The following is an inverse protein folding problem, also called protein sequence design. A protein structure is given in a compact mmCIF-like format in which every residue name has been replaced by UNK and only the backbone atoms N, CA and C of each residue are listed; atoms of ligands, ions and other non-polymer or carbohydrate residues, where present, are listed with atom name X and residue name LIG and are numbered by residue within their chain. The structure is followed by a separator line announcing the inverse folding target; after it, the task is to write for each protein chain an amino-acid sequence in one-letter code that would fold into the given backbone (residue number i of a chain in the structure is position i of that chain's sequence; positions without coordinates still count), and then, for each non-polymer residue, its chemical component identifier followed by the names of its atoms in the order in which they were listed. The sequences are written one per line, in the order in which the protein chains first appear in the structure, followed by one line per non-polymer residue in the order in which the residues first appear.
data_IF_203338288043
#
_entry.id   IF_203338288043
#
_cell.length_a   1.000
_cell.length_b   1.000
_cell.length_c   1.000
_cell.angle_alpha   90.00
_cell.angle_beta   90.00
_cell.angle_gamma   90.00
#
_symmetry.space_group_name_H-M   'P 1'
#
loop_
_entity.id
_entity.type
_entity.pdbx_description
1 polymer ?
#
# COMPACT_ATOMS: atom_id res chain seq x y z
N UNK A 1 15.31 -12.39 4.57
CA UNK A 1 15.34 -11.19 4.24
C UNK A 1 14.83 -10.46 2.97
N UNK A 2 13.60 -10.05 3.07
CA UNK A 2 13.54 -9.26 1.95
C UNK A 2 14.72 -7.92 2.08
N UNK A 3 15.71 -7.22 0.84
CA UNK A 3 16.61 -6.98 1.03
C UNK A 3 16.03 -6.02 2.30
N UNK A 4 17.26 -5.89 3.24
CA UNK A 4 17.61 -5.02 3.99
C UNK A 4 18.34 -3.33 3.52
N UNK A 5 17.14 -2.57 3.82
CA UNK A 5 17.64 -1.30 3.57
C UNK A 5 19.24 -1.10 3.84
N UNK A 6 19.98 -0.77 3.63
CA UNK A 6 21.22 -0.20 4.24
C UNK A 6 21.13 0.83 5.58
N UNK A 7 21.23 0.12 6.61
CA UNK A 7 20.82 1.23 8.02
C UNK A 7 21.56 2.68 8.00
N UNK A 8 22.07 3.01 6.56
CA UNK A 8 23.02 3.94 6.73
C UNK A 8 22.67 4.66 5.00
N UNK A 9 21.49 4.41 4.70
CA UNK A 9 21.56 5.33 3.10
C UNK A 9 20.57 6.67 3.79
N UNK A 10 21.05 7.72 3.06
CA UNK A 10 19.93 8.71 3.97
C UNK A 10 18.80 8.67 2.80
N UNK A 11 18.74 7.97 1.64
CA UNK A 11 17.51 7.83 0.98
C UNK A 11 16.93 6.60 0.27
N UNK A 12 15.90 6.10 1.04
CA UNK A 12 15.33 4.55 0.42
C UNK A 12 14.36 4.40 -0.35
N UNK A 13 14.51 5.48 -1.24
CA UNK A 13 13.09 5.97 -2.26
C UNK A 13 13.83 4.90 -3.70
N UNK A 14 14.53 4.66 -3.71
CA UNK A 14 14.85 3.96 -4.74
C UNK A 14 15.68 2.36 -4.53
N UNK A 15 15.01 1.61 -4.37
CA UNK A 15 15.42 -0.29 -4.40
C UNK A 15 15.78 -0.16 -6.22
N UNK A 16 16.64 -0.63 -6.70
CA UNK A 16 17.23 -0.73 -7.84
C UNK A 16 16.55 -1.39 -8.96
N UNK A 17 16.07 -3.10 -7.99
CA UNK A 17 15.35 -3.84 -8.54
C UNK A 17 13.98 -3.58 -8.31
N UNK A 18 12.81 -2.79 -7.68
CA UNK A 18 11.49 -2.76 -7.77
C UNK A 18 10.91 -2.25 -8.98
N UNK A 19 9.98 -3.51 -9.42
CA UNK A 19 9.22 -3.31 -10.43
C UNK A 19 8.13 -2.29 -10.61
N UNK A 20 7.73 -1.51 -9.32
CA UNK A 20 6.92 -0.56 -9.42
C UNK A 20 7.48 0.64 -9.55
N UNK A 21 9.05 1.04 -8.90
CA UNK A 21 9.53 1.95 -9.88
C UNK A 21 9.57 2.47 -10.98
N UNK A 22 10.20 1.13 -11.95
CA UNK A 22 10.47 1.25 -13.34
C UNK A 22 9.33 1.50 -14.38
N UNK A 23 7.97 0.80 -13.82
CA UNK A 23 6.75 1.04 -14.24
C UNK A 23 6.39 2.38 -14.19
N UNK A 24 6.46 2.83 -12.98
CA UNK A 24 6.01 3.98 -12.25
C UNK A 24 7.27 5.54 -13.36
N UNK A 25 8.22 5.05 -13.42
CA UNK A 25 9.18 5.85 -14.24
C UNK A 25 8.91 6.01 -16.06
N UNK A 26 8.23 5.05 -15.94
CA UNK A 26 7.77 4.56 -17.93
C UNK A 26 6.56 5.42 -17.90
N UNK A 27 5.47 4.95 -16.88
CA UNK A 27 4.62 6.24 -17.62
C UNK A 27 4.92 7.29 -17.32
N UNK A 28 5.68 7.95 -16.08
CA UNK A 28 6.29 9.33 -15.58
C UNK A 28 6.66 10.28 -17.28
N UNK A 29 7.66 9.10 -18.28
CA UNK A 29 8.37 9.45 -19.29
C UNK A 29 7.01 9.73 -20.64
N UNK A 30 6.02 8.76 -20.20
CA UNK A 30 4.87 8.60 -21.63
C UNK A 30 4.11 9.76 -21.27
N UNK A 31 3.29 9.81 -19.99
CA UNK A 31 2.36 10.76 -19.57
C UNK A 31 2.84 12.32 -19.95
N UNK A 32 3.74 12.53 -18.49
CA UNK A 32 4.76 13.61 -18.20
C UNK A 32 5.38 14.22 -19.18
N UNK A 33 6.57 13.62 -19.74
CA UNK A 33 7.54 13.99 -20.58
C UNK A 33 7.35 13.75 -21.91
N UNK A 34 5.75 12.84 -22.87
CA UNK A 34 5.43 13.10 -23.74
C UNK A 34 6.67 12.22 -24.85
N UNK A 35 7.35 11.01 -24.30
CA UNK A 35 8.19 9.99 -24.72
C UNK A 35 7.06 9.11 -25.64
N UNK A 36 7.47 8.74 -26.88
CA UNK A 36 7.02 7.56 -27.51
C UNK A 36 7.34 6.16 -26.74
N UNK A 37 6.04 5.32 -26.65
CA UNK A 37 5.81 4.10 -26.39
C UNK A 37 7.38 2.78 -26.89
N UNK A 38 7.31 3.11 -28.05
CA UNK A 38 8.69 2.88 -28.43
C UNK A 38 9.92 3.16 -27.62
N UNK A 39 10.51 4.14 -27.93
CA UNK A 39 11.69 4.77 -27.08
C UNK A 39 11.84 4.19 -25.45
N UNK A 40 10.87 4.13 -24.87
CA UNK A 40 10.38 4.01 -23.13
C UNK A 40 10.95 2.47 -23.27
N UNK A 41 9.91 1.62 -23.70
CA UNK A 41 10.03 0.47 -23.80
C UNK A 41 11.79 -0.06 -24.22
N UNK A 42 12.31 0.54 -25.12
CA UNK A 42 13.94 0.47 -25.64
C UNK A 42 14.30 0.64 -24.44
N UNK A 43 14.46 2.33 -23.74
CA UNK A 43 14.95 2.23 -22.90
C UNK A 43 14.72 1.30 -21.51
N UNK A 44 14.01 0.74 -21.13
CA UNK A 44 14.01 -0.40 -19.90
C UNK A 44 14.04 -1.47 -20.35
N UNK A 45 14.29 -1.82 -21.73
CA UNK A 45 14.63 -3.57 -21.96
C UNK A 45 13.34 -4.39 -21.65
N UNK A 46 11.91 -3.60 -21.92
CA UNK A 46 10.27 -4.11 -21.79
C UNK A 46 10.01 -4.14 -22.51
N UNK A 47 8.54 -5.23 -22.88
CA UNK A 47 7.93 -5.29 -24.34
C UNK A 47 6.94 -4.00 -24.95
N UNK A 48 6.78 -3.57 -25.99
CA UNK A 48 5.98 -2.21 -25.64
C UNK A 48 4.26 -2.79 -25.15
N UNK A 49 3.98 -4.35 -24.91
CA UNK A 49 2.89 -4.83 -24.65
C UNK A 49 2.64 -4.61 -23.19
N UNK A 50 3.71 -4.98 -22.26
CA UNK A 50 4.12 -4.70 -20.97
C UNK A 50 3.64 -3.49 -20.92
N UNK A 51 4.09 -2.16 -21.36
CA UNK A 51 4.30 -0.63 -21.08
C UNK A 51 2.42 -0.23 -21.58
N UNK A 52 1.91 -0.98 -22.71
CA UNK A 52 0.62 -0.75 -22.76
C UNK A 52 -0.34 -1.52 -21.45
N UNK A 53 -0.07 -2.43 -21.14
CA UNK A 53 -0.97 -2.90 -19.73
C UNK A 53 -0.58 -2.19 -18.74
N UNK A 54 0.81 -1.84 -18.35
CA UNK A 54 1.34 -0.61 -17.35
C UNK A 54 -0.19 0.58 -17.77
N UNK A 55 0.14 1.39 -18.77
CA UNK A 55 -1.01 2.32 -19.12
C UNK A 55 -2.81 2.05 -18.64
N UNK A 56 -3.36 0.72 -19.23
CA UNK A 56 -4.24 0.36 -18.96
C UNK A 56 -4.54 0.44 -16.92
N UNK A 57 -3.72 -0.45 -16.18
CA UNK A 57 -3.43 -0.20 -15.58
C UNK A 57 -3.63 0.97 -14.53
N UNK A 58 -2.54 2.06 -14.42
CA UNK A 58 -2.75 3.15 -14.28
C UNK A 58 -4.07 3.88 -14.53
N UNK A 59 -4.51 3.75 -15.79
CA UNK A 59 -5.98 4.63 -15.97
C UNK A 59 -6.92 3.95 -14.87
N UNK A 60 -6.95 2.45 -14.88
CA UNK A 60 -8.08 1.77 -14.38
C UNK A 60 -7.81 2.16 -12.48
N UNK A 61 -6.57 1.72 -12.52
CA UNK A 61 -6.60 1.61 -10.50
C UNK A 61 -5.96 3.09 -10.14
N UNK A 62 -5.10 3.69 -10.88
CA UNK A 62 -3.96 4.87 -10.62
C UNK A 62 -2.52 4.17 -10.07
N UNK A 63 -1.73 4.69 -9.71
CA UNK A 63 -0.57 4.37 -8.91
C UNK A 63 -0.30 2.58 -8.80
N UNK A 64 -1.37 2.25 -8.20
CA UNK A 64 -1.38 1.23 -7.15
C UNK A 64 -1.80 0.39 -8.33
N UNK A 65 -2.61 0.40 -9.77
CA UNK A 65 -2.42 -0.85 -10.75
C UNK A 65 -0.95 -0.72 -11.18
N UNK A 66 0.19 -0.19 -10.54
CA UNK A 66 1.53 -0.46 -10.80
C UNK A 66 2.35 -1.16 -9.84
N UNK A 67 2.06 -1.85 -8.80
CA UNK A 67 2.45 -2.91 -8.12
C UNK A 67 2.33 -4.13 -8.54
N UNK A 68 3.38 -5.03 -8.58
CA UNK A 68 3.67 -6.49 -9.44
C UNK A 68 2.77 -7.26 -8.89
N UNK A 69 2.00 -7.97 -9.92
CA UNK A 69 0.93 -8.95 -9.21
C UNK A 69 1.42 -9.74 -8.23
N UNK A 70 1.42 -10.53 -7.25
CA UNK A 70 1.55 -11.47 -6.68
C UNK A 70 1.04 -12.60 -6.79
N UNK A 71 1.78 -13.98 -6.93
CA UNK A 71 1.50 -15.23 -7.35
C UNK A 71 0.76 -15.59 -5.94
N UNK A 72 -0.67 -15.67 -6.01
CA UNK A 72 -1.41 -17.10 -4.94
C UNK A 72 -1.58 -18.18 -5.33
N UNK A 73 -1.31 -19.09 -4.49
CA UNK A 73 -1.40 -20.29 -4.52
C UNK A 73 -3.00 -20.27 -3.69
N UNK A 74 -3.84 -21.23 -4.42
CA UNK A 74 -5.27 -21.38 -3.64
C UNK A 74 -4.60 -22.45 -2.45
N UNK A 75 -5.68 -22.03 -0.99
CA UNK A 75 -5.31 -22.78 -0.18
C UNK A 75 -6.56 -22.84 0.71
N UNK A 76 -7.14 -24.36 0.62
CA UNK A 76 -8.63 -24.49 1.02
C UNK A 76 -8.45 -23.65 2.67
N UNK A 77 -9.49 -22.54 2.97
CA UNK A 77 -9.74 -22.30 4.06
C UNK A 77 -9.67 -22.80 5.41
N UNK A 78 -10.08 -24.13 5.78
CA UNK A 78 -10.07 -25.02 6.79
C UNK A 78 -9.18 -25.71 6.77
N UNK A 79 -7.72 -25.94 5.78
CA UNK A 79 -6.75 -26.32 5.90
C UNK A 79 -5.83 -24.92 6.89
N UNK A 80 -5.99 -23.79 6.57
CA UNK A 80 -5.25 -22.57 6.59
C UNK A 80 -5.70 -22.62 8.19
N UNK A 81 -6.95 -22.47 8.32
CA UNK A 81 -7.56 -22.22 10.23
C UNK A 81 -6.96 -23.48 10.89
N UNK A 82 -6.80 -24.89 10.29
CA UNK A 82 -6.53 -25.85 10.75
C UNK A 82 -4.61 -25.59 11.24
N UNK A 83 -3.82 -25.27 10.22
CA UNK A 83 -2.63 -25.37 10.37
C UNK A 83 -2.23 -24.04 11.48
N UNK A 84 -2.94 -22.66 11.33
CA UNK A 84 -3.15 -21.88 12.02
C UNK A 84 -3.13 -22.23 13.29
N UNK A 85 -4.20 -22.85 14.35
CA UNK A 85 -4.83 -22.85 14.85
C UNK A 85 -3.93 -24.20 15.88
N UNK A 86 -3.23 -25.21 15.37
CA UNK A 86 -2.25 -26.42 15.94
C UNK A 86 -0.96 -25.31 16.13
N UNK A 87 -1.07 -24.33 15.50
CA UNK A 87 0.03 -23.40 15.63
C UNK A 87 0.80 -22.56 16.88
N UNK A 88 -0.99 -22.27 16.93
CA UNK A 88 -1.19 -21.05 18.37
C UNK A 88 -1.29 -21.74 19.56
N UNK A 89 -2.15 -23.34 19.54
CA UNK A 89 -2.15 -24.06 20.87
C UNK A 89 -0.94 -24.67 21.26
N UNK A 90 0.23 -25.09 20.19
CA UNK A 90 1.16 -25.82 20.57
C UNK A 90 2.38 -25.43 19.44
N UNK A 91 2.73 -24.05 20.25
CA UNK A 91 4.34 -23.87 19.45
C UNK A 91 5.44 -24.04 18.64
N UNK A 92 5.72 -25.21 19.48
CA UNK A 92 6.77 -26.09 19.48
C UNK A 92 5.88 -27.37 17.86
N UNK A 93 4.93 -27.77 17.81
CA UNK A 93 4.59 -28.87 16.97
C UNK A 93 4.76 -28.17 15.25
N UNK A 94 5.14 -29.67 14.68
CA UNK A 94 5.89 -30.08 13.65
C UNK A 94 4.85 -29.90 13.10
N UNK A 95 4.98 -29.39 11.41
CA UNK A 95 4.01 -29.20 10.80
C UNK A 95 3.35 -30.59 10.25
N UNK A 96 4.12 -31.94 10.29
CA UNK A 96 4.17 -33.03 10.32
C UNK A 96 2.00 -33.56 10.87
N UNK A 97 2.06 -32.58 12.13
CA UNK A 97 0.92 -33.10 13.01
C UNK A 97 -0.75 -32.44 12.22
N UNK A 98 0.18 -31.67 11.92
CA UNK A 98 -1.07 -30.79 10.84
C UNK A 98 -1.28 -31.17 9.76
N UNK A 99 -0.27 -32.32 8.88
CA UNK A 99 -0.57 -32.63 7.48
C UNK A 99 -1.61 -34.03 8.22
N UNK A 100 -1.03 -35.07 9.12
CA UNK A 100 -1.78 -35.99 9.87
C UNK A 100 -3.65 -35.83 10.36
N UNK A 101 -3.64 -34.73 10.76
CA UNK A 101 -4.65 -34.47 10.95
C UNK A 101 -5.48 -34.07 9.68
N UNK A 102 -5.12 -33.10 8.71
CA UNK A 102 -5.78 -33.03 7.44
C UNK A 102 -5.80 -33.98 6.56
N UNK A 103 -5.33 -34.97 6.95
CA UNK A 103 -5.29 -36.55 5.72
C UNK A 103 -6.62 -37.36 6.87
N UNK A 104 -6.30 -37.02 7.99
CA UNK A 104 -7.60 -37.69 8.76
C UNK A 104 -9.33 -37.12 8.77
N UNK A 105 -8.87 -35.66 8.71
CA UNK A 105 -10.06 -34.85 7.94
C UNK A 105 -10.97 -34.92 6.55
N UNK A 106 -9.82 -36.04 5.86
CA UNK A 106 -9.83 -35.80 4.43
C UNK A 106 -10.00 -34.47 3.73
N UNK A 107 -9.20 -32.97 4.10
CA UNK A 107 -9.22 -31.61 3.61
C UNK A 107 -8.20 -31.95 2.48
N UNK A 108 -8.71 -31.35 1.17
CA UNK A 108 -8.06 -31.62 -0.14
C UNK A 108 -6.60 -30.72 0.33
N UNK A 109 -6.02 -31.16 -1.07
CA UNK A 109 -4.54 -30.16 -1.39
C UNK A 109 -3.67 -30.07 0.09
N UNK A 110 -4.01 -30.81 1.22
CA UNK A 110 -3.00 -31.23 2.11
C UNK A 110 -1.37 -31.72 1.41
N UNK A 111 -0.75 -30.44 1.81
CA UNK A 111 0.61 -31.42 1.77
C UNK A 111 1.75 -30.15 2.59
N UNK A 112 2.91 -30.81 3.34
CA UNK A 112 4.08 -30.36 3.97
C UNK A 112 4.20 -28.97 3.29
N UNK A 113 4.61 -28.72 2.14
CA UNK A 113 5.07 -27.39 2.00
C UNK A 113 3.70 -26.65 1.93
N UNK A 114 2.86 -26.72 1.91
CA UNK A 114 1.65 -25.84 1.86
C UNK A 114 0.93 -25.39 2.97
N UNK A 115 1.64 -26.38 4.48
CA UNK A 115 1.24 -25.78 5.46
C UNK A 115 2.46 -25.09 6.01
N UNK A 116 3.72 -25.46 5.63
CA UNK A 116 4.79 -24.74 6.05
C UNK A 116 4.76 -23.32 5.32
N UNK A 117 4.15 -23.05 4.32
CA UNK A 117 3.83 -21.70 3.37
C UNK A 117 2.80 -21.26 4.41
N UNK A 118 2.07 -21.90 4.84
CA UNK A 118 0.65 -21.26 5.82
C UNK A 118 1.67 -20.60 7.13
N UNK A 119 2.03 -21.08 7.74
CA UNK A 119 2.97 -20.83 8.76
C UNK A 119 3.79 -19.78 8.77
N UNK A 120 4.33 -19.63 7.67
CA UNK A 120 5.29 -18.66 7.28
C UNK A 120 5.02 -17.25 6.96
N UNK A 121 3.81 -17.38 6.36
CA UNK A 121 2.30 -16.66 5.41
C UNK A 121 1.77 -15.59 7.24
N UNK A 122 2.05 -16.55 8.66
CA UNK A 122 1.56 -16.34 9.48
C UNK A 122 2.79 -15.62 10.86
N UNK A 123 3.72 -15.38 10.23
CA UNK A 123 5.01 -15.18 10.90
C UNK A 123 5.30 -16.63 11.75
N UNK A 124 5.21 -17.73 11.73
CA UNK A 124 5.39 -18.88 12.32
C UNK A 124 6.49 -19.47 11.63
N UNK A 125 7.59 -18.37 11.60
CA UNK A 125 8.72 -18.90 10.75
C UNK A 125 9.83 -18.93 11.60
N UNK A 126 11.16 -18.45 10.48
CA UNK A 126 12.66 -18.31 10.98
C UNK A 126 12.87 -18.21 12.67
N UNK A 127 12.05 -17.21 13.12
CA UNK A 127 12.14 -16.65 14.37
C UNK A 127 11.29 -17.16 15.55
N UNK A 128 9.97 -17.52 15.07
CA UNK A 128 8.93 -17.57 15.82
C UNK A 128 8.86 -16.47 16.75
N UNK A 129 9.03 -14.99 16.68
CA UNK A 129 9.28 -13.67 17.64
C UNK A 129 7.98 -13.32 17.05
N UNK A 130 7.62 -12.32 17.67
CA UNK A 130 6.63 -11.39 17.96
C UNK A 130 6.71 -10.16 16.62
N UNK A 131 7.85 -10.15 16.33
CA UNK A 131 8.40 -9.51 15.09
C UNK A 131 8.39 -10.11 13.74
N UNK A 132 8.12 -11.56 13.60
CA UNK A 132 7.77 -12.06 12.33
C UNK A 132 6.28 -12.20 12.72
N UNK A 133 5.49 -12.27 13.38
CA UNK A 133 4.43 -12.39 13.41
C UNK A 133 3.40 -10.42 13.20
N UNK A 134 3.75 -9.92 13.61
CA UNK A 134 3.95 -8.35 13.27
C UNK A 134 4.25 -7.87 11.60
N UNK A 135 5.40 -8.45 11.56
CA UNK A 135 6.00 -8.16 9.61
C UNK A 135 4.70 -8.69 8.80
N UNK A 136 4.63 -10.14 8.96
CA UNK A 136 3.27 -10.76 8.00
C UNK A 136 2.21 -10.20 7.89
N UNK A 137 1.39 -9.96 9.64
CA UNK A 137 0.23 -9.07 9.55
C UNK A 137 0.15 -8.30 8.59
N UNK A 138 1.51 -7.53 8.86
CA UNK A 138 1.40 -5.98 8.25
C UNK A 138 1.34 -6.30 6.93
N UNK A 139 1.97 -7.26 5.94
CA UNK A 139 1.79 -7.75 4.85
C UNK A 139 0.34 -7.77 4.41
N UNK A 140 -0.72 -9.27 4.98
CA UNK A 140 -1.73 -9.65 5.19
C UNK A 140 -2.69 -8.26 4.97
N UNK A 141 -2.59 -7.36 5.82
CA UNK A 141 -3.32 -6.13 5.36
C UNK A 141 -3.32 -5.33 4.47
N UNK A 142 -2.19 -5.01 3.72
CA UNK A 142 -1.84 -4.18 2.45
C UNK A 142 -2.23 -5.38 1.61
N UNK A 143 -2.08 -6.43 1.67
CA UNK A 143 -2.60 -6.95 0.45
C UNK A 143 -4.16 -6.81 0.00
N UNK A 144 -4.77 -7.29 1.19
CA UNK A 144 -6.44 -7.27 1.46
C UNK A 144 -7.04 -5.36 0.90
N UNK A 145 -6.08 -4.40 1.16
CA UNK A 145 -6.28 -3.17 1.06
C UNK A 145 -5.77 -2.69 -0.56
N UNK A 146 -5.26 -3.61 -1.15
CA UNK A 146 -5.21 -4.03 -2.74
C UNK A 146 -6.16 -4.48 -3.05
N UNK A 147 -6.86 -5.51 -2.86
CA UNK A 147 -7.72 -5.98 -3.26
C UNK A 147 -9.19 -5.36 -3.27
N UNK A 148 -9.01 -4.85 -2.10
CA UNK A 148 -10.34 -3.55 -1.45
C UNK A 148 -10.24 -2.37 -3.01
N UNK A 149 -9.08 -1.82 -3.16
CA UNK A 149 -9.16 -0.75 -3.53
C UNK A 149 -9.06 -1.15 -5.26
N UNK A 150 -8.72 -2.13 -5.62
CA UNK A 150 -8.71 -2.79 -7.21
C UNK A 150 -10.23 -3.28 -7.27
N UNK A 151 -11.14 -3.72 -6.56
CA UNK A 151 -12.21 -4.30 -6.67
C UNK A 151 -13.16 -3.04 -6.76
N UNK A 152 -13.06 -2.12 -5.92
CA UNK A 152 -13.71 -0.67 -6.21
C UNK A 152 -13.91 0.00 -7.06
N UNK A 153 -14.87 -0.11 -8.17
CA UNK A 153 -14.59 0.80 -9.60
C UNK A 153 -14.53 2.53 -9.00
N UNK A 154 -13.63 2.66 -8.56
CA UNK A 154 -13.05 4.12 -8.09
C UNK A 154 -11.77 5.11 -9.24
N UNK A 155 -12.48 5.85 -10.56
CA UNK A 155 -12.01 7.02 -10.85
C UNK A 155 -10.54 7.11 -10.41
N UNK A 156 -9.75 7.08 -10.49
CA UNK A 156 -8.57 7.81 -10.35
C UNK A 156 -7.99 9.06 -10.84
N UNK A 157 -8.84 9.57 -11.72
CA UNK A 157 -8.60 10.98 -12.47
C UNK A 157 -8.05 11.26 -13.51
N UNK A 158 -7.10 9.82 -13.92
CA UNK A 158 -6.65 9.91 -15.31
C UNK A 158 -6.72 9.92 -16.75
N UNK A 159 -6.79 10.82 -17.55
CA UNK A 159 -7.69 11.04 -18.66
C UNK A 159 -6.24 10.54 -19.48
N UNK A 160 -6.42 9.20 -20.39
CA UNK A 160 -5.44 8.86 -21.96
C UNK A 160 -5.78 9.98 -22.79
N UNK A 161 -6.99 10.84 -22.98
CA UNK A 161 -6.89 11.77 -23.91
C UNK A 161 -6.37 13.63 -23.32
N UNK A 162 -5.76 12.97 -21.76
CA UNK A 162 -5.57 14.77 -21.21
C UNK A 162 -4.09 14.39 -20.44
N UNK A 163 -3.53 12.88 -20.55
CA UNK A 163 -2.10 13.00 -19.97
C UNK A 163 -1.84 13.45 -19.21
N UNK A 164 -1.05 14.48 -19.84
CA UNK A 164 -0.06 15.32 -19.21
C UNK A 164 -0.49 16.14 -18.20
N UNK A 165 -1.87 16.82 -17.96
CA UNK A 165 -2.89 17.38 -17.47
C UNK A 165 -3.36 16.50 -16.29
N UNK A 166 -3.47 14.94 -16.22
CA UNK A 166 -4.51 14.59 -15.64
C UNK A 166 -3.07 13.26 -14.77
N UNK A 167 -2.09 13.69 -15.06
CA UNK A 167 -0.67 12.58 -14.81
C UNK A 167 -0.90 12.60 -13.03
N UNK A 168 -1.04 13.94 -12.31
CA UNK A 168 -0.93 14.10 -11.49
C UNK A 168 -2.34 15.07 -10.69
N UNK A 169 -3.59 14.33 -10.18
CA UNK A 169 -4.34 14.87 -9.86
C UNK A 169 -4.59 16.16 -8.93
N UNK A 170 -4.73 17.38 -9.06
CA UNK A 170 -5.11 18.06 -7.67
C UNK A 170 -6.00 17.79 -6.58
N UNK A 171 -7.13 16.55 -6.77
CA UNK A 171 -8.02 16.73 -5.94
C UNK A 171 -7.67 15.11 -5.07
N UNK A 172 -6.63 14.82 -5.26
CA UNK A 172 -5.98 13.58 -4.18
C UNK A 172 -7.28 12.82 -4.26
N UNK A 173 -7.44 12.44 -5.64
CA UNK A 173 -8.28 11.28 -5.92
C UNK A 173 -7.07 10.14 -6.18
N UNK A 174 -6.15 9.97 -6.48
CA UNK A 174 -5.01 9.08 -6.64
C UNK A 174 -4.06 9.18 -5.16
N UNK A 175 -4.90 9.23 -3.87
CA UNK A 175 -3.83 9.03 -2.75
C UNK A 175 -2.46 8.23 -2.57
N UNK A 176 -2.24 7.31 -3.62
CA UNK A 176 -1.10 6.32 -3.75
C UNK A 176 -0.13 6.94 -4.64
N UNK A 177 -0.70 7.98 -4.95
CA UNK A 177 0.64 7.93 -6.21
C UNK A 177 1.01 9.55 -5.63
N UNK A 178 0.21 10.62 -4.68
CA UNK A 178 1.00 11.59 -4.10
C UNK A 178 1.78 11.29 -2.89
N UNK A 179 1.54 9.92 -1.99
CA UNK A 179 2.73 9.53 -1.33
C UNK A 179 3.97 8.96 -1.89
N UNK A 180 3.64 8.36 -2.81
CA UNK A 180 4.59 8.26 -3.49
C UNK A 180 5.57 9.30 -4.38
N UNK A 181 5.17 10.24 -4.74
CA UNK A 181 5.70 12.12 -4.91
C UNK A 181 6.28 12.34 -3.50
N UNK A 182 5.63 12.40 -2.80
CA UNK A 182 6.03 13.20 -1.38
C UNK A 182 7.33 12.05 -1.23
N UNK A 183 7.45 10.63 -1.23
CA UNK A 183 8.53 9.78 -0.81
C UNK A 183 9.61 10.40 -1.22
N UNK A 184 9.30 10.21 -2.98
CA UNK A 184 10.33 10.67 -4.24
C UNK A 184 11.07 12.31 -3.68
N UNK A 185 9.90 13.37 -3.43
CA UNK A 185 10.64 14.46 -3.14
C UNK A 185 11.53 14.64 -1.68
N UNK A 186 11.12 13.94 -0.47
CA UNK A 186 11.72 13.63 0.75
C UNK A 186 13.13 12.67 0.32
N UNK A 187 12.78 12.47 -0.89
CA UNK A 187 14.29 11.72 -0.99
C UNK A 187 15.67 12.60 -1.37
N UNK A 188 15.07 13.22 -2.86
CA UNK A 188 15.89 14.68 -2.75
C UNK A 188 16.47 15.44 -1.48
N UNK A 189 15.61 15.84 -0.53
CA UNK A 189 15.68 16.47 0.48
C UNK A 189 17.32 16.05 1.15
N UNK A 190 17.83 17.06 1.01
CA UNK A 190 19.47 17.02 1.30
C UNK A 190 19.25 17.16 3.38
N UNK A 191 18.13 18.40 3.47
CA UNK A 191 17.73 18.94 5.35
C UNK A 191 16.65 18.46 5.87
N UNK A 192 16.77 17.96 7.15
CA UNK A 192 15.62 18.17 7.08
C UNK A 192 14.64 19.12 7.87
N UNK A 193 15.17 20.33 7.56
CA UNK A 193 14.29 21.19 7.39
C UNK A 193 13.25 21.49 6.12
N UNK A 194 13.64 20.83 5.30
CA UNK A 194 12.33 21.33 3.99
C UNK A 194 11.45 19.74 4.12
N UNK A 195 11.40 18.74 5.23
CA UNK A 195 10.39 17.64 5.10
C UNK A 195 9.13 18.43 5.48
N UNK A 196 8.90 19.51 6.81
CA UNK A 196 7.81 20.13 6.95
C UNK A 196 7.36 20.85 6.25
N UNK A 197 7.93 21.53 5.27
CA UNK A 197 7.07 22.17 4.12
C UNK A 197 6.69 21.58 2.96
N UNK A 198 7.72 20.19 2.11
CA UNK A 198 7.13 19.39 1.90
C UNK A 198 5.78 18.51 2.13
N UNK A 199 5.77 18.03 3.90
CA UNK A 199 4.74 17.48 4.02
C UNK A 199 3.09 18.31 3.78
N UNK A 200 3.57 19.45 4.11
CA UNK A 200 2.14 20.46 4.18
C UNK A 200 1.87 20.54 2.58
N UNK A 201 2.46 20.87 1.84
CA UNK A 201 2.28 20.51 -0.04
C UNK A 201 1.42 19.18 -0.01
N UNK A 202 1.84 18.07 0.21
CA UNK A 202 1.07 17.22 0.08
C UNK A 202 -0.08 16.62 1.29
N UNK A 203 -0.56 17.62 1.89
CA UNK A 203 -1.43 17.82 2.80
C UNK A 203 -1.23 16.26 4.06
N UNK A 204 -0.18 16.02 4.23
CA UNK A 204 0.74 15.07 5.08
C UNK A 204 0.87 15.59 6.50
N UNK A 205 0.49 15.24 7.56
CA UNK A 205 0.68 15.57 8.98
C UNK A 205 2.16 14.95 9.50
N UNK A 206 2.33 15.46 10.37
CA UNK A 206 4.03 15.30 10.74
C UNK A 206 4.30 13.66 11.25
N UNK A 207 3.23 13.68 12.55
CA UNK A 207 2.74 12.88 13.17
C UNK A 207 2.74 10.89 12.46
N UNK A 208 1.85 11.45 11.13
CA UNK A 208 1.16 10.02 10.53
C UNK A 208 2.85 10.24 9.64
N UNK A 209 3.85 11.18 8.65
CA UNK A 209 4.55 10.69 8.26
C UNK A 209 5.78 9.90 8.59
N UNK A 210 6.09 10.09 10.35
CA UNK A 210 6.57 9.01 10.97
C UNK A 210 6.33 7.34 10.82
N UNK A 211 4.84 6.82 10.92
CA UNK A 211 4.39 6.41 10.56
C UNK A 211 4.59 5.25 9.31
N UNK A 212 4.52 6.26 8.17
CA UNK A 212 4.50 6.51 6.87
C UNK A 212 6.23 5.77 6.46
N UNK A 213 6.98 6.51 7.27
CA UNK A 213 8.19 6.10 6.88
C UNK A 213 8.98 4.87 7.30
N UNK A 214 8.44 4.29 8.61
CA UNK A 214 8.53 3.01 8.97
C UNK A 214 7.95 2.01 8.12
N UNK A 215 6.83 2.33 8.05
CA UNK A 215 5.98 1.27 6.86
C UNK A 215 7.15 1.38 5.80
N UNK A 216 7.11 2.23 5.11
CA UNK A 216 7.91 2.52 4.04
C UNK A 216 9.53 1.54 4.15
N UNK A 217 10.03 1.51 4.56
CA UNK A 217 11.18 1.20 5.87
C UNK A 217 10.79 -0.39 5.47
N UNK A 218 10.10 -0.69 6.25
CA UNK A 218 10.25 -2.49 6.13
C UNK A 218 9.46 -3.78 5.05
N UNK A 219 8.27 -2.54 4.17
CA UNK A 219 7.28 -2.99 3.21
C UNK A 219 8.08 -2.25 1.59
N UNK A 220 8.97 -1.40 1.72
CA UNK A 220 9.06 -0.32 0.48
C UNK A 220 7.54 0.54 0.17
N UNK A 221 7.43 0.22 -1.32
CA UNK A 221 6.33 1.22 -1.70
C UNK A 221 4.88 0.32 -1.34
N UNK A 222 4.97 -0.37 -1.31
CA UNK A 222 3.63 -1.52 -0.41
C UNK A 222 3.24 -0.71 0.80
N UNK A 223 4.16 -0.18 1.49
CA UNK A 223 4.21 0.40 2.75
C UNK A 223 2.95 1.46 2.85
N UNK A 224 3.01 2.01 1.29
CA UNK A 224 2.54 3.17 1.45
C UNK A 224 0.57 3.22 1.35
N UNK A 225 0.12 2.30 1.20
CA UNK A 225 -1.07 1.72 0.44
C UNK A 225 -1.88 2.18 1.40
N UNK A 226 -2.15 1.06 2.45
CA UNK A 226 -3.32 0.82 3.29
C UNK A 226 -3.60 2.15 4.79
N UNK A 227 -2.93 3.26 4.55
CA UNK A 227 -2.78 4.02 5.60
C UNK A 227 -3.77 5.43 4.69
N UNK A 228 -4.75 5.19 4.79
CA UNK A 228 -6.02 6.81 4.32
C UNK A 228 -5.92 7.21 4.71
N UNK A 229 -5.12 8.85 4.54
CA UNK A 229 -4.54 10.13 4.43
C UNK A 229 -5.72 10.86 4.40
N UNK A 230 -6.54 11.41 4.46
CA UNK A 230 -7.62 12.44 4.73
C UNK A 230 -7.39 13.60 3.82
N UNK A 231 -6.75 13.87 2.75
CA UNK A 231 -6.17 15.10 2.08
C UNK A 231 -6.97 16.29 1.70
N UNK A 232 -7.58 16.24 3.02
CA UNK A 232 -8.00 17.55 3.06
C UNK A 232 -7.24 18.58 3.16
N UNK A 233 -6.33 19.29 2.47
CA UNK A 233 -5.76 20.16 1.93
C UNK A 233 -5.59 20.91 3.63
N UNK A 234 -4.40 20.94 4.05
CA UNK A 234 -4.14 21.65 5.23
C UNK A 234 -4.04 23.15 4.71
N UNK A 235 -5.00 23.91 5.18
CA UNK A 235 -5.75 25.34 4.26
C UNK A 235 -6.92 25.79 4.52
N UNK A 236 -8.02 24.53 4.44
CA UNK A 236 -9.08 24.78 4.70
C UNK A 236 -9.14 24.71 6.23
N UNK A 237 -9.12 25.86 7.09
CA UNK A 237 -9.47 25.66 8.46
C UNK A 237 -10.98 25.83 7.82
N UNK A 238 -11.57 24.70 8.39
CA UNK A 238 -13.08 24.57 8.91
C UNK A 238 -13.38 26.00 9.16
N UNK A 239 -14.34 26.47 8.88
CA UNK A 239 -14.54 27.93 8.68
C UNK A 239 -15.17 28.02 10.31
N UNK A 240 -14.62 29.37 11.17
CA UNK A 240 -14.96 29.38 12.74
C UNK A 240 -16.14 28.88 13.22
N UNK A 241 -16.90 29.18 11.96
CA UNK A 241 -18.53 29.10 12.51
C UNK A 241 -18.68 27.39 12.59
N UNK A 242 -18.22 27.00 11.28
CA UNK A 242 -18.56 25.52 11.02
C UNK A 242 -17.67 24.60 12.01
N UNK A 243 -16.79 24.81 12.61
CA UNK A 243 -15.66 24.78 14.01
C UNK A 243 -17.30 24.70 15.00
N UNK A 244 -17.16 26.10 15.40
CA UNK A 244 -18.21 26.62 16.83
C UNK A 244 -19.95 25.68 16.69
N UNK A 245 -20.18 24.88 15.48
CA UNK A 245 -21.49 24.78 15.14
C UNK A 245 -21.41 23.07 15.74
N UNK A 246 -20.15 22.62 15.08
CA UNK A 246 -20.08 21.03 15.55
C UNK A 246 -19.27 21.29 16.74
N UNK A 247 -19.03 22.05 17.51
CA UNK A 247 -19.04 21.95 18.95
C UNK A 247 -20.69 22.05 19.51
N UNK A 248 -21.19 23.13 19.18
CA UNK A 248 -22.62 23.11 19.46
C UNK A 248 -23.43 21.31 19.33
N UNK A 249 -23.57 21.05 17.90
CA UNK A 249 -23.99 19.83 17.71
C UNK A 249 -23.24 18.74 18.93
N UNK A 250 -22.32 18.67 18.70
CA UNK A 250 -21.51 17.56 20.11
C UNK A 250 -22.31 17.86 21.50
N UNK A 251 -21.94 19.20 21.70
CA UNK A 251 -23.11 19.65 23.01
C UNK A 251 -24.10 19.20 22.78
N UNK A 252 -24.98 19.16 21.86
CA UNK A 252 -26.47 18.48 22.32
C UNK A 252 -26.63 17.23 22.11
N UNK A 253 -25.57 16.31 21.20
CA UNK A 253 -25.72 15.26 21.00
C UNK A 253 -24.20 14.22 21.22
N UNK A 254 -23.82 14.19 22.29
CA UNK A 254 -22.39 13.74 22.32
C UNK A 254 -22.20 12.24 22.14
N UNK A 255 -23.31 11.83 21.58
CA UNK A 255 -22.98 10.28 21.06
C UNK A 255 -22.52 10.35 19.69
N UNK A 256 -22.83 11.43 18.83
CA UNK A 256 -22.54 11.90 17.41
C UNK A 256 -20.82 11.71 17.29
N UNK A 257 -20.49 10.86 16.17
CA UNK A 257 -18.84 11.17 15.80
C UNK A 257 -18.64 12.29 14.88
N UNK A 258 -17.61 13.54 15.04
CA UNK A 258 -17.50 14.40 14.25
C UNK A 258 -18.03 14.48 12.88
N UNK A 259 -17.69 13.69 12.41
CA UNK A 259 -17.64 13.04 10.47
C UNK A 259 -19.38 12.71 10.12
N UNK A 260 -20.15 12.25 11.43
CA UNK A 260 -21.27 12.19 10.81
C UNK A 260 -22.43 13.65 11.43
N UNK A 261 -21.95 14.31 11.97
CA UNK A 261 -22.31 15.56 12.39
C UNK A 261 -22.11 16.60 10.69
N UNK A 262 -20.67 16.39 10.46
CA UNK A 262 -20.15 17.28 9.08
C UNK A 262 -21.20 16.43 7.83
N UNK A 263 -21.23 15.15 7.76
CA UNK A 263 -22.42 14.19 6.90
C UNK A 263 -23.80 15.40 6.98
N UNK A 264 -24.36 15.59 8.04
CA UNK A 264 -25.84 16.38 8.31
C UNK A 264 -25.60 17.83 7.81
N UNK A 265 -24.79 18.52 7.82
CA UNK A 265 -23.94 19.82 7.61
C UNK A 265 -24.34 19.90 6.18
N UNK A 266 -23.65 18.72 5.44
CA UNK A 266 -23.46 19.31 3.75
C UNK A 266 -24.72 18.71 3.12
#
# INVERSE_FOLDING_TARGET
RAGFAEYNSATPFFYEEEPFHLAYEAITKIWKRRQSIRRVAEEHEVSRDTVKGWQQDFVRYGAIGLLAEISYIPVDSLLERLAVLIKTVHGHEHSNYALRLAEALKIPGASLDIIRRIHRCWGYGQRHDESDRAFYSGLQKIMVSIEYYKSKERNPGHDPQRKAQTFFPRDCHDSFQHKVELFKELSLCQKKRHIRPALRRYGVYPDRYYQLRERFMTYGVWGLLDLVHASKRVGEKISSELELHIIEERLKNPALSPTRIMEKLD
#
